data_IF_560782541572
#
_entry.id   IF_560782541572
#
_cell.length_a   1.000
_cell.length_b   1.000
_cell.length_c   1.000
_cell.angle_alpha   90.00
_cell.angle_beta   90.00
_cell.angle_gamma   90.00
#
_symmetry.space_group_name_H-M   'P 1'
#
loop_
_entity.id
_entity.type
_entity.pdbx_description
1 polymer ?
#
# COMPACT_ATOMS: atom_id res chain seq x y z
N UNK A 1 -8.38 17.59 11.92
CA UNK A 1 -7.68 18.13 10.91
C UNK A 1 -6.85 17.26 9.93
N UNK A 2 -7.10 17.41 8.82
CA UNK A 2 -6.27 16.50 7.50
C UNK A 2 -5.29 16.87 6.91
N UNK A 3 -3.85 16.65 7.21
CA UNK A 3 -2.76 16.59 6.02
C UNK A 3 -2.40 16.19 5.21
N UNK A 4 -1.98 16.01 4.11
CA UNK A 4 -1.87 15.24 2.99
C UNK A 4 -0.08 15.81 2.54
N UNK A 5 0.10 14.93 2.24
CA UNK A 5 1.44 14.70 1.52
C UNK A 5 1.49 14.04 -0.05
N UNK A 6 1.83 14.98 -1.17
CA UNK A 6 1.71 14.55 -2.47
C UNK A 6 2.88 15.48 -2.89
N UNK A 7 3.17 14.78 -3.46
CA UNK A 7 4.32 15.19 -4.55
C UNK A 7 4.43 16.07 -5.88
N UNK A 8 3.44 15.47 -6.19
CA UNK A 8 2.67 16.08 -7.87
C UNK A 8 2.64 17.55 -7.58
N UNK A 9 2.76 18.71 -8.23
CA UNK A 9 2.12 20.02 -8.22
C UNK A 9 0.92 20.39 -8.45
N UNK A 10 0.35 19.41 -9.29
CA UNK A 10 -0.99 19.61 -9.88
C UNK A 10 -2.24 18.80 -9.36
N UNK A 11 -1.78 17.70 -8.81
CA UNK A 11 -2.66 17.28 -7.54
C UNK A 11 -2.81 18.00 -5.92
N UNK A 12 -0.98 18.35 -5.35
CA UNK A 12 -1.24 19.50 -4.50
C UNK A 12 -2.60 20.46 -4.77
N UNK A 13 -2.33 21.61 -6.12
CA UNK A 13 -3.31 22.32 -6.37
C UNK A 13 -4.54 21.79 -5.70
N UNK A 14 -5.03 20.86 -6.15
CA UNK A 14 -6.44 20.79 -6.14
C UNK A 14 -6.70 20.02 -5.02
N UNK A 15 -5.57 19.74 -3.82
CA UNK A 15 -6.15 19.22 -2.66
C UNK A 15 -6.10 20.24 -1.41
N UNK A 16 -5.54 21.30 -2.17
CA UNK A 16 -5.15 22.67 -1.40
C UNK A 16 -6.65 23.63 -1.92
N UNK A 17 -7.08 23.35 -3.25
CA UNK A 17 -8.52 24.16 -3.29
C UNK A 17 -9.36 23.41 -2.90
N UNK A 18 -9.58 22.46 -2.02
CA UNK A 18 -10.41 21.59 -1.39
C UNK A 18 -10.15 21.63 0.23
N UNK A 19 -9.26 22.35 0.31
CA UNK A 19 -9.02 23.39 2.09
C UNK A 19 -8.20 22.24 2.74
N UNK A 20 -7.59 20.89 2.33
CA UNK A 20 -6.21 20.14 3.13
C UNK A 20 -5.35 21.28 2.89
N UNK A 21 -4.61 21.15 4.27
CA UNK A 21 -3.25 21.25 4.19
C UNK A 21 -2.03 20.63 3.61
N UNK A 22 -1.18 20.93 2.43
CA UNK A 22 -0.42 20.16 1.53
C UNK A 22 0.74 20.07 1.29
N UNK A 23 1.50 18.96 2.09
CA UNK A 23 3.09 18.94 2.00
C UNK A 23 3.29 18.18 0.42
N UNK A 24 4.88 18.68 0.38
CA UNK A 24 5.46 18.28 -0.99
C UNK A 24 6.28 17.09 -0.41
N UNK A 25 6.82 16.90 0.53
CA UNK A 25 7.17 15.51 0.80
C UNK A 25 6.90 15.40 2.67
N UNK A 26 7.20 14.06 3.21
CA UNK A 26 7.12 13.75 4.13
C UNK A 26 8.03 14.54 5.49
N UNK A 27 9.04 15.20 4.89
CA UNK A 27 10.10 15.48 5.75
C UNK A 27 9.60 17.42 5.97
N UNK A 28 8.36 17.93 5.37
CA UNK A 28 7.93 18.53 5.91
C UNK A 28 6.86 18.69 6.90
N UNK A 29 6.18 17.29 7.41
CA UNK A 29 5.48 17.48 8.48
C UNK A 29 5.88 17.79 9.67
N UNK A 30 4.95 18.17 10.52
CA UNK A 30 5.53 19.02 11.62
C UNK A 30 5.59 17.53 12.54
N UNK A 31 6.99 17.54 13.06
CA UNK A 31 6.72 16.57 14.33
C UNK A 31 5.78 16.52 15.72
N UNK A 32 5.59 15.35 15.60
CA UNK A 32 4.99 14.67 16.89
C UNK A 32 3.79 15.44 17.00
N UNK A 33 3.07 15.85 15.82
CA UNK A 33 2.00 16.80 15.46
C UNK A 33 0.79 15.41 15.51
N UNK A 34 0.53 14.07 14.78
CA UNK A 34 -0.48 13.57 13.99
C UNK A 34 -0.39 11.99 15.20
N UNK A 35 -1.59 11.79 15.70
CA UNK A 35 -1.79 10.92 15.97
C UNK A 35 -2.57 9.99 15.31
N UNK A 36 -2.48 9.58 13.38
CA UNK A 36 -2.31 8.83 13.14
C UNK A 36 -1.93 9.24 11.72
N UNK A 37 -1.76 8.54 10.95
CA UNK A 37 -1.23 8.25 9.76
C UNK A 37 -0.90 6.95 8.78
N UNK A 38 -1.58 7.09 8.10
CA UNK A 38 -2.04 6.10 6.71
C UNK A 38 -1.49 6.45 5.24
N UNK A 39 -0.75 5.30 5.10
CA UNK A 39 -0.57 5.55 3.23
C UNK A 39 -0.99 4.08 2.45
N UNK A 40 -1.26 4.20 1.53
CA UNK A 40 -1.89 3.18 0.67
C UNK A 40 -1.44 3.14 -0.37
N UNK A 41 -0.81 2.28 -1.04
CA UNK A 41 0.08 1.87 -2.23
C UNK A 41 0.79 2.95 -2.61
N UNK A 42 1.60 3.59 -1.58
CA UNK A 42 2.47 4.61 -2.33
C UNK A 42 3.71 4.03 -1.81
N UNK A 43 4.36 3.64 -1.11
CA UNK A 43 5.60 3.40 -0.26
C UNK A 43 6.25 2.60 -1.70
N UNK A 44 5.02 1.93 -2.42
CA UNK A 44 6.32 0.70 -3.57
C UNK A 44 6.45 1.69 -4.91
N UNK A 45 6.24 2.82 -4.69
CA UNK A 45 6.91 3.84 -5.82
C UNK A 45 8.05 4.41 -5.78
N UNK A 46 8.36 4.69 -4.05
CA UNK A 46 9.38 5.11 -3.42
C UNK A 46 10.38 4.27 -3.51
N UNK A 47 11.63 4.93 -3.75
CA UNK A 47 13.09 4.36 -4.11
C UNK A 47 13.69 4.13 -2.33
N UNK A 48 13.64 5.32 -1.65
CA UNK A 48 13.99 5.23 -0.50
C UNK A 48 12.96 5.45 0.60
N UNK A 49 11.96 3.75 0.34
CA UNK A 49 10.79 4.03 1.44
C UNK A 49 11.36 3.84 2.68
N UNK A 50 12.78 3.53 3.25
CA UNK A 50 13.21 3.66 4.47
C UNK A 50 12.78 4.88 5.47
N UNK A 51 14.19 6.04 4.60
CA UNK A 51 13.88 7.28 4.75
C UNK A 51 12.53 8.14 5.43
N UNK A 52 11.53 7.49 4.47
CA UNK A 52 9.75 7.91 4.41
C UNK A 52 9.16 7.83 5.31
N UNK A 53 9.21 5.96 5.70
CA UNK A 53 8.80 5.68 6.93
C UNK A 53 9.77 6.15 8.33
N UNK A 54 10.83 6.22 8.22
CA UNK A 54 11.78 7.46 9.32
C UNK A 54 10.97 8.96 9.78
N UNK A 55 10.26 9.26 8.55
CA UNK A 55 10.36 10.83 8.34
C UNK A 55 8.65 10.36 9.04
N UNK A 56 7.84 9.75 8.27
CA UNK A 56 6.29 9.80 9.26
C UNK A 56 6.17 8.82 10.99
N UNK A 57 7.94 8.71 11.35
CA UNK A 57 7.54 8.30 12.80
C UNK A 57 8.05 9.38 13.63
N UNK A 58 8.63 10.80 13.13
CA UNK A 58 9.15 11.56 13.47
C UNK A 58 7.66 12.69 13.59
N UNK A 59 7.08 12.58 12.53
CA UNK A 59 5.91 13.57 12.24
C UNK A 59 4.74 12.58 13.36
N UNK A 60 4.58 11.98 13.83
CA UNK A 60 3.54 11.40 14.41
C UNK A 60 3.66 11.57 16.22
N UNK A 61 3.17 11.60 17.15
CA UNK A 61 3.10 12.01 18.34
C UNK A 61 3.44 10.44 18.79
N UNK A 62 3.81 10.91 20.54
CA UNK A 62 4.07 9.67 21.17
C UNK A 62 2.42 9.00 21.30
N UNK A 63 2.26 7.81 20.84
CA UNK A 63 1.05 6.62 21.49
C UNK A 63 0.27 6.76 20.10
N UNK A 64 0.40 7.73 19.12
CA UNK A 64 -0.19 7.65 17.65
C UNK A 64 0.22 6.37 16.67
N UNK A 65 -0.29 6.12 15.40
CA UNK A 65 -0.09 5.22 15.11
C UNK A 65 -0.11 5.22 13.44
N UNK A 66 0.19 4.33 12.70
CA UNK A 66 0.78 4.17 11.78
C UNK A 66 -0.14 3.27 10.67
N UNK A 67 -0.55 3.39 9.84
CA UNK A 67 -1.63 2.43 8.33
C UNK A 67 -0.74 2.44 7.71
N UNK A 68 -0.11 1.32 6.76
CA UNK A 68 0.48 1.09 5.62
C UNK A 68 -0.33 -0.04 5.04
N UNK A 69 -0.87 0.19 4.03
CA UNK A 69 -1.22 -1.19 2.97
C UNK A 69 -0.66 -0.83 1.66
N UNK A 70 -0.22 -2.65 1.31
CA UNK A 70 0.50 -2.02 0.14
C UNK A 70 0.66 -3.31 -0.81
N UNK A 71 1.30 -3.41 -2.07
CA UNK A 71 0.97 -4.54 -3.02
C UNK A 71 2.10 -5.91 -2.31
N UNK A 72 1.60 -7.14 -2.46
CA UNK A 72 1.91 -7.96 -2.00
C UNK A 72 2.63 -8.95 -2.72
N UNK A 73 4.17 -9.82 -2.33
CA UNK A 73 4.86 -10.68 -2.63
C UNK A 73 5.49 -10.13 -4.08
N UNK A 74 6.97 -10.28 -4.47
CA UNK A 74 7.35 -9.63 -5.80
C UNK A 74 7.13 -11.25 -6.59
N UNK A 75 7.10 -12.25 -5.96
CA UNK A 75 6.52 -13.82 -7.11
C UNK A 75 4.97 -13.43 -7.82
N UNK A 76 4.54 -12.85 -7.34
CA UNK A 76 3.19 -12.46 -8.40
C UNK A 76 3.32 -10.89 -8.80
N UNK A 77 4.39 -10.36 -8.80
CA UNK A 77 4.62 -9.03 -9.77
C UNK A 77 3.87 -9.54 -11.15
N UNK A 78 3.47 -8.72 -11.54
CA UNK A 78 3.16 -8.85 -13.42
C UNK A 78 3.44 -7.55 -14.18
N UNK A 79 3.40 -7.12 -15.25
CA UNK A 79 3.71 -6.42 -16.19
C UNK A 79 3.16 -4.78 -15.66
N UNK A 80 1.94 -5.10 -14.85
CA UNK A 80 1.17 -3.79 -14.75
C UNK A 80 2.12 -3.08 -13.47
N UNK A 81 2.73 -4.08 -12.29
CA UNK A 81 3.55 -3.23 -11.50
C UNK A 81 4.77 -2.30 -12.18
N UNK A 82 5.33 -3.16 -13.94
CA UNK A 82 6.17 -2.08 -14.06
C UNK A 82 5.72 -0.80 -15.01
N UNK A 83 4.44 -0.95 -15.39
CA UNK A 83 3.92 0.08 -16.34
C UNK A 83 3.32 1.55 -15.45
N UNK A 84 2.96 0.79 -14.01
CA UNK A 84 2.90 1.90 -12.68
C UNK A 84 4.47 2.47 -12.09
N UNK A 85 5.34 1.97 -12.43
CA UNK A 85 5.97 2.46 -11.79
C UNK A 85 6.61 1.29 -10.48
N UNK A 86 6.06 0.26 -9.83
CA UNK A 86 6.14 -0.01 -8.47
C UNK A 86 7.73 -0.41 -8.68
N UNK A 87 8.62 -0.25 -7.65
CA UNK A 87 9.93 -0.78 -7.35
C UNK A 87 10.21 -2.08 -6.65
N UNK A 88 8.58 -2.05 -6.02
CA UNK A 88 9.19 -3.31 -5.19
C UNK A 88 7.24 -3.55 -4.60
N UNK A 89 7.36 -5.37 -4.12
CA UNK A 89 5.87 -5.41 -3.38
C UNK A 89 6.67 -6.02 -1.92
N UNK A 90 5.91 -5.95 -1.19
CA UNK A 90 5.95 -6.12 0.31
C UNK A 90 5.42 -7.77 0.68
N UNK A 91 6.38 -8.60 1.84
CA UNK A 91 6.23 -9.55 2.72
C UNK A 91 5.42 -8.85 4.10
N UNK A 92 4.55 -9.38 4.78
CA UNK A 92 4.19 -8.69 5.93
C UNK A 92 5.56 -9.06 6.87
N UNK A 93 6.60 -10.13 6.94
CA UNK A 93 7.93 -9.68 7.44
C UNK A 93 8.85 -8.61 7.51
N UNK A 94 8.65 -8.03 6.07
CA UNK A 94 9.14 -7.20 5.54
C UNK A 94 8.94 -5.90 5.81
N UNK A 95 7.44 -5.62 6.28
CA UNK A 95 6.94 -4.17 7.01
C UNK A 95 7.16 -4.51 8.00
N UNK A 96 7.03 -5.48 9.31
CA UNK A 96 7.73 -5.69 10.48
C UNK A 96 8.91 -5.01 10.97
N UNK A 97 10.22 -5.35 9.58
CA UNK A 97 11.21 -5.13 9.93
C UNK A 97 10.91 -3.55 9.39
N UNK A 98 10.95 -3.34 9.07
CA UNK A 98 10.90 -2.00 8.05
C UNK A 98 10.00 -1.17 9.18
N UNK A 99 8.55 -0.96 9.51
CA UNK A 99 8.22 -0.68 10.80
C UNK A 99 9.12 -0.23 11.95
N UNK A 100 9.93 -1.53 12.54
CA UNK A 100 10.75 -1.21 13.41
C UNK A 100 12.01 -0.92 13.47
N UNK A 101 12.37 -1.20 12.59
CA UNK A 101 13.88 -0.36 11.97
C UNK A 101 13.50 1.27 12.34
N UNK A 102 12.15 2.09 12.09
CA UNK A 102 12.11 3.32 11.74
C UNK A 102 11.65 3.73 13.49
N UNK A 103 11.74 2.77 14.39
CA UNK A 103 11.17 3.10 15.84
C UNK A 103 9.88 2.35 16.22
N UNK A 104 9.16 2.14 15.27
CA UNK A 104 7.49 1.47 15.75
C UNK A 104 7.50 0.24 16.18
N UNK A 105 6.51 0.22 17.19
CA UNK A 105 6.17 -1.01 17.98
C UNK A 105 4.80 -1.94 16.92
N UNK A 106 4.75 -2.80 16.40
CA UNK A 106 3.90 -3.22 15.32
C UNK A 106 3.20 -4.04 16.42
N UNK A 107 1.69 -3.78 15.91
CA UNK A 107 0.39 -4.13 16.68
C UNK A 107 -0.51 -5.08 16.40
N UNK A 108 -0.48 -4.80 14.36
CA UNK A 108 -1.47 -5.81 13.57
C UNK A 108 -0.95 -5.83 12.64
N UNK A 109 -0.76 -6.94 11.58
CA UNK A 109 -0.71 -7.16 10.56
C UNK A 109 -1.20 -8.02 9.27
N UNK A 110 -1.25 -8.19 7.82
CA UNK A 110 -1.89 -9.69 7.60
C UNK A 110 -2.46 -9.12 6.12
N UNK A 111 -2.41 -10.00 5.17
CA UNK A 111 -2.80 -9.94 4.15
C UNK A 111 -4.03 -10.06 3.88
N UNK A 112 -4.50 -8.81 2.72
CA UNK A 112 -6.00 -8.81 2.38
C UNK A 112 -6.30 -8.98 0.87
N UNK A 113 -7.31 -9.39 0.74
CA UNK A 113 -7.61 -9.45 -0.70
C UNK A 113 -7.34 -11.22 -1.25
N UNK A 114 -7.77 -12.25 -0.47
CA UNK A 114 -7.47 -13.87 -1.10
C UNK A 114 -7.36 -14.21 -2.12
N UNK A 115 -8.67 -14.01 -2.66
CA UNK A 115 -9.08 -14.17 -4.34
C UNK A 115 -8.38 -13.30 -5.21
N UNK A 116 -8.16 -12.03 -5.06
CA UNK A 116 -7.05 -11.63 -5.68
C UNK A 116 -6.08 -11.69 -5.50
N UNK A 117 -5.33 -12.15 -5.09
CA UNK A 117 -3.54 -13.52 -5.11
C UNK A 117 -3.77 -14.35 -6.11
N UNK A 118 -4.63 -15.08 -6.38
CA UNK A 118 -5.38 -16.13 -7.35
C UNK A 118 -5.56 -15.50 -8.61
N UNK A 119 -6.10 -14.65 -8.91
CA UNK A 119 -6.32 -13.89 -10.18
C UNK A 119 -4.85 -13.18 -10.47
N UNK A 120 -4.12 -12.78 -9.93
CA UNK A 120 -3.16 -11.77 -9.79
C UNK A 120 -2.17 -13.08 -10.51
N UNK A 121 -1.87 -13.64 -9.54
CA UNK A 121 -1.26 -15.31 -9.81
C UNK A 121 -1.50 -15.79 -11.13
N UNK A 122 -2.65 -15.89 -11.67
CA UNK A 122 -3.36 -16.71 -13.15
C UNK A 122 -2.67 -15.50 -13.99
N UNK A 123 -3.23 -14.14 -13.87
CA UNK A 123 -2.46 -12.96 -15.05
C UNK A 123 -1.15 -13.29 -14.92
N UNK A 124 -0.49 -13.33 -14.24
CA UNK A 124 0.92 -13.49 -14.40
C UNK A 124 1.18 -14.98 -15.04
N UNK A 125 1.00 -16.21 -14.84
CA UNK A 125 1.17 -16.97 -15.62
C UNK A 125 0.52 -16.69 -16.59
N UNK A 126 -0.21 -16.21 -17.38
CA UNK A 126 -0.41 -16.25 -18.65
C UNK A 126 -0.04 -15.26 -19.61
N UNK A 127 0.95 -14.27 -18.83
CA UNK A 127 1.73 -12.90 -19.41
C UNK A 127 2.95 -14.23 -19.83
N UNK A 128 3.23 -14.68 -19.13
CA UNK A 128 4.41 -15.71 -19.11
C UNK A 128 4.25 -16.76 -20.75
N UNK A 129 2.77 -16.96 -20.56
CA UNK A 129 2.31 -18.23 -21.52
C UNK A 129 2.42 -17.84 -23.20
N UNK A 130 1.55 -16.60 -22.89
CA UNK A 130 1.31 -15.86 -24.05
C UNK A 130 2.80 -14.74 -24.58
N UNK A 131 3.55 -14.61 -23.92
CA UNK A 131 4.95 -13.45 -23.81
C UNK A 131 4.58 -11.97 -24.23
N UNK A 132 3.03 -11.89 -23.71
CA UNK A 132 2.73 -10.72 -24.13
C UNK A 132 2.16 -9.90 -22.75
N UNK A 133 2.38 -8.34 -22.64
CA UNK A 133 1.72 -7.80 -21.73
C UNK A 133 0.30 -8.01 -21.60
N UNK A 134 -0.48 -8.67 -20.35
CA UNK A 134 -2.31 -8.14 -20.30
C UNK A 134 -2.47 -7.13 -19.53
N UNK A 135 -2.01 -5.80 -19.95
CA UNK A 135 -1.69 -5.01 -19.00
C UNK A 135 -3.64 -3.86 -19.44
N UNK A 136 -4.13 -4.52 -20.13
CA UNK A 136 -5.55 -4.15 -20.29
C UNK A 136 -6.66 -4.58 -19.43
N UNK A 137 -7.24 -4.75 -17.89
CA UNK A 137 -7.90 -5.11 -17.55
C UNK A 137 -9.08 -4.92 -17.99
N UNK A 138 -10.06 -5.83 -18.55
CA UNK A 138 -11.37 -5.72 -19.11
C UNK A 138 -12.32 -4.93 -17.65
N UNK A 139 -12.84 -3.48 -18.03
CA UNK A 139 -13.37 -2.75 -17.24
C UNK A 139 -14.87 -3.67 -16.79
N UNK A 140 -15.30 -4.44 -17.21
CA UNK A 140 -16.42 -5.34 -17.24
C UNK A 140 -15.86 -6.64 -16.09
N UNK A 141 -15.17 -7.07 -16.16
CA UNK A 141 -13.94 -8.17 -15.61
C UNK A 141 -14.23 -7.51 -14.33
N UNK A 142 -13.63 -6.44 -14.28
CA UNK A 142 -13.04 -5.71 -12.80
C UNK A 142 -14.54 -5.15 -12.18
N UNK A 143 -15.40 -4.80 -12.51
CA UNK A 143 -16.57 -4.42 -11.68
C UNK A 143 -17.42 -5.55 -11.49
N UNK A 144 -17.60 -6.69 -11.93
CA UNK A 144 -17.76 -8.38 -11.36
C UNK A 144 -17.26 -8.66 -10.48
N UNK A 145 -15.71 -8.78 -10.80
CA UNK A 145 -14.57 -9.11 -9.76
C UNK A 145 -15.04 -8.10 -8.19
N UNK A 146 -15.29 -6.84 -8.43
CA UNK A 146 -15.43 -5.79 -7.18
C UNK A 146 -17.02 -6.63 -6.82
N UNK A 147 -18.00 -6.60 -7.41
CA UNK A 147 -19.19 -6.98 -7.26
C UNK A 147 -19.90 -8.31 -6.20
N UNK A 148 -18.54 -8.96 -6.94
CA UNK A 148 -18.70 -11.03 -6.22
C UNK A 148 -18.31 -11.56 -5.83
N UNK A 149 -16.76 -11.49 -6.11
CA UNK A 149 -15.14 -11.91 -5.94
C UNK A 149 -15.21 -10.97 -4.68
N UNK A 150 -14.74 -10.08 -4.54
CA UNK A 150 -14.39 -9.16 -4.04
C UNK A 150 -14.99 -9.59 -2.16
N UNK A 151 -16.15 -9.18 -1.66
CA UNK A 151 -16.94 -9.62 -1.23
C UNK A 151 -16.55 -11.08 -0.09
N UNK A 152 -16.98 -12.01 -1.04
CA UNK A 152 -16.12 -13.48 -0.78
C UNK A 152 -14.64 -13.23 -0.38
N UNK A 153 -13.68 -12.83 -1.05
CA UNK A 153 -12.52 -12.68 -0.60
C UNK A 153 -12.17 -11.57 0.47
N UNK A 154 -13.16 -10.84 1.01
CA UNK A 154 -13.05 -10.35 2.10
C UNK A 154 -13.13 -11.18 3.74
N UNK A 155 -14.34 -11.96 3.33
CA UNK A 155 -14.48 -12.87 4.43
C UNK A 155 -13.76 -13.98 4.28
N UNK A 156 -12.71 -14.41 3.50
CA UNK A 156 -11.46 -15.59 3.02
C UNK A 156 -10.61 -14.82 3.87
N UNK A 157 -9.92 -13.39 3.72
CA UNK A 157 -9.11 -13.08 3.89
C UNK A 157 -8.71 -12.91 5.41
N UNK A 158 -10.30 -12.59 6.13
CA UNK A 158 -9.97 -13.26 7.31
C UNK A 158 -9.84 -14.16 8.18
N UNK A 159 -9.87 -15.62 7.44
CA UNK A 159 -9.17 -16.42 7.88
C UNK A 159 -7.79 -17.11 7.34
N UNK A 160 -7.55 -16.35 6.05
CA UNK A 160 -6.36 -16.35 5.56
C UNK A 160 -5.03 -15.35 5.71
N UNK A 161 -5.46 -14.13 6.28
CA UNK A 161 -5.06 -13.39 6.25
C UNK A 161 -3.48 -13.08 7.01
N UNK A 162 -2.91 -14.15 7.46
CA UNK A 162 -1.72 -14.75 7.39
C UNK A 162 -0.68 -15.19 6.95
N UNK A 163 -1.07 -15.64 5.45
CA UNK A 163 -0.72 -16.33 4.66
C UNK A 163 -0.58 -15.99 3.58
N UNK A 164 -1.72 -15.64 2.94
CA UNK A 164 -1.56 -14.63 1.53
C UNK A 164 -3.13 -14.20 1.36
N UNK A 165 -2.52 -13.15 0.64
CA UNK A 165 -3.47 -12.22 0.33
C UNK A 165 -2.91 -11.06 -1.08
N UNK A 166 -3.49 -10.46 -1.99
CA UNK A 166 -2.93 -9.48 -2.93
C UNK A 166 -1.86 -8.68 -2.72
N UNK A 167 -2.24 -8.19 -1.24
CA UNK A 167 -2.05 -6.98 -0.62
C UNK A 167 -1.62 -7.00 0.63
N UNK A 168 -1.08 -6.65 1.98
CA UNK A 168 -0.87 -6.29 2.74
C UNK A 168 -0.47 -5.62 3.64
N UNK A 169 -1.42 -5.29 4.75
CA UNK A 169 -1.19 -4.00 5.45
C UNK A 169 -0.19 -4.11 7.02
N UNK A 170 0.00 -3.64 7.56
CA UNK A 170 0.70 -2.96 8.89
C UNK A 170 0.03 -2.14 9.68
N UNK A 171 -0.35 -1.84 10.94
CA UNK A 171 -0.59 -1.59 12.07
C UNK A 171 0.84 -1.10 13.14
N UNK A 172 0.94 -0.01 13.25
CA UNK A 172 2.30 0.25 14.14
C UNK A 172 2.01 1.29 15.10
N UNK A 173 2.80 1.55 16.27
CA UNK A 173 2.31 2.33 17.30
C UNK A 173 4.04 2.78 17.65
N UNK A 174 4.01 4.50 17.83
CA UNK A 174 5.03 5.05 17.98
C UNK A 174 5.03 5.01 19.61
#
# INVERSE_FOLDING_TARGET
RISCVEPGQGARTTLAERGYTVFESAGQLTRSTYSYVFSLNVLEHIEDHEAVVAQLYEAIEPGGRIYLYLPAFNHIRTSMDDLVGHHRRYTRSQLIVLVSQAGFTHEDSGYTDFLGYFATWMIKLMEKLQRQPTGVVNKRLLIAYDRFAFPVSQVLSLIFKRVVGKNVYIVARK
#
